data_IF_235753111066
#
_entry.id   IF_235753111066
#
_cell.length_a   1.000
_cell.length_b   1.000
_cell.length_c   1.000
_cell.angle_alpha   90.00
_cell.angle_beta   90.00
_cell.angle_gamma   90.00
#
_symmetry.space_group_name_H-M   'P 1'
#
loop_
_entity.id
_entity.type
_entity.pdbx_description
1 polymer ?
#
# COMPACT_ATOMS: atom_id res chain seq x y z
N UNK A 1 0.48 -1.50 25.23
CA UNK A 1 0.74 -2.46 24.89
C UNK A 1 1.42 -3.01 24.05
N UNK A 2 2.59 -4.15 24.39
CA UNK A 2 4.21 -4.26 23.98
C UNK A 2 3.97 -5.00 22.56
N UNK A 3 4.98 -4.77 21.78
CA UNK A 3 5.00 -6.07 20.31
C UNK A 3 5.92 -6.11 20.15
N UNK A 4 6.17 -7.49 20.49
CA UNK A 4 7.38 -8.10 20.66
C UNK A 4 8.04 -8.52 18.59
N UNK A 5 6.80 -8.39 18.25
CA UNK A 5 7.21 -8.19 16.26
C UNK A 5 5.76 -7.87 15.10
N UNK A 6 6.79 -7.26 15.08
CA UNK A 6 5.76 -6.47 13.79
C UNK A 6 6.29 -6.66 12.53
N UNK A 7 5.42 -7.30 11.52
CA UNK A 7 5.95 -7.69 10.19
C UNK A 7 4.80 -6.61 9.15
N UNK A 8 5.81 -5.87 8.33
CA UNK A 8 5.54 -4.74 7.68
C UNK A 8 5.71 -5.05 5.90
N UNK A 9 4.63 -4.57 5.37
CA UNK A 9 4.43 -5.43 4.23
C UNK A 9 4.15 -3.92 3.19
N UNK A 10 4.89 -3.50 1.95
CA UNK A 10 4.49 -2.57 0.97
C UNK A 10 3.83 -3.16 -0.18
N UNK A 11 3.39 -2.59 -0.88
CA UNK A 11 3.06 -2.50 -2.47
C UNK A 11 3.24 -1.27 -3.07
N UNK A 12 3.66 -1.83 -4.19
CA UNK A 12 4.31 -0.21 -4.85
C UNK A 12 4.45 -0.20 -6.43
N UNK A 13 4.35 0.43 -6.84
CA UNK A 13 4.03 0.78 -8.08
C UNK A 13 4.95 0.17 -9.04
N UNK A 14 6.11 -0.55 -8.24
CA UNK A 14 6.91 -1.31 -9.33
C UNK A 14 8.16 -1.43 -8.54
N UNK A 15 9.48 -2.06 -8.83
CA UNK A 15 10.59 -2.28 -8.34
C UNK A 15 11.67 -1.38 -7.98
N UNK A 16 11.60 -0.47 -8.45
CA UNK A 16 12.73 0.65 -8.77
C UNK A 16 12.12 1.43 -7.20
N UNK A 17 13.31 1.64 -6.16
CA UNK A 17 12.96 2.42 -5.16
C UNK A 17 13.57 3.71 -5.55
N UNK A 18 13.95 4.25 -6.78
CA UNK A 18 14.33 5.47 -7.18
C UNK A 18 12.85 6.29 -7.81
N UNK A 19 12.34 5.70 -8.59
CA UNK A 19 11.17 5.95 -9.64
C UNK A 19 9.49 5.57 -9.05
N UNK A 20 9.93 4.41 -8.34
CA UNK A 20 8.29 3.81 -7.99
C UNK A 20 7.97 4.23 -6.93
N UNK A 21 6.43 4.29 -6.33
CA UNK A 21 5.98 4.89 -5.42
C UNK A 21 5.18 3.78 -4.45
N UNK A 22 5.19 4.07 -3.31
CA UNK A 22 4.28 2.79 -2.21
C UNK A 22 2.83 3.54 -3.06
N UNK A 23 2.04 1.83 -2.72
CA UNK A 23 0.50 2.20 -2.57
C UNK A 23 -0.12 1.40 -1.95
N UNK A 24 0.20 0.95 -0.87
CA UNK A 24 -0.27 0.16 0.16
C UNK A 24 0.87 -0.26 1.43
N UNK A 25 0.96 0.37 2.16
CA UNK A 25 1.57 0.37 3.50
C UNK A 25 0.14 -0.70 4.50
N UNK A 26 0.68 -1.82 4.94
CA UNK A 26 0.27 -2.44 5.95
C UNK A 26 1.02 -3.42 7.43
N UNK A 27 0.55 -3.43 7.91
CA UNK A 27 1.20 -3.89 9.23
C UNK A 27 0.48 -4.72 10.25
N UNK A 28 1.37 -5.88 10.71
CA UNK A 28 0.55 -6.47 11.62
C UNK A 28 1.77 -6.90 12.92
N UNK A 29 0.57 -7.69 13.88
CA UNK A 29 1.67 -7.74 14.96
C UNK A 29 1.57 -8.98 15.13
N UNK A 30 2.36 -9.93 15.99
CA UNK A 30 2.90 -11.45 16.22
C UNK A 30 1.90 -12.59 16.37
N UNK A 31 0.19 -11.50 16.53
CA UNK A 31 -0.83 -12.59 16.86
C UNK A 31 -1.56 -12.33 15.40
N UNK A 32 -1.29 -11.99 14.88
CA UNK A 32 -1.70 -11.62 13.40
C UNK A 32 -2.88 -10.37 12.99
N UNK A 33 -2.70 -9.56 14.20
CA UNK A 33 -3.77 -8.31 14.17
C UNK A 33 -2.91 -7.12 13.50
N UNK A 34 -4.49 -6.33 12.62
CA UNK A 34 -4.07 -5.64 12.07
C UNK A 34 -3.49 -4.41 12.63
N UNK A 35 -2.56 -3.71 12.33
CA UNK A 35 -1.89 -2.45 12.98
C UNK A 35 -2.08 -1.53 12.03
N UNK A 36 -1.80 -1.37 10.82
CA UNK A 36 -2.19 -0.60 9.60
C UNK A 36 -2.51 -1.46 8.32
N UNK A 37 -3.23 -0.61 7.69
CA UNK A 37 -3.83 -0.98 6.43
C UNK A 37 -4.59 0.33 5.79
N UNK A 38 -3.21 1.10 5.03
CA UNK A 38 -3.59 2.53 4.48
C UNK A 38 -2.93 2.27 3.03
N UNK A 39 -4.11 2.71 1.71
CA UNK A 39 -3.84 3.25 0.10
C UNK A 39 -3.30 4.57 0.49
N UNK A 40 -2.13 4.46 -0.56
CA UNK A 40 -1.32 5.40 -0.59
C UNK A 40 -1.83 5.95 -2.40
N UNK A 41 -2.44 7.35 -2.11
CA UNK A 41 -1.94 7.45 -4.13
C UNK A 41 -0.80 8.15 -4.16
N UNK A 42 -0.04 7.78 -5.45
CA UNK A 42 1.35 8.18 -5.83
C UNK A 42 1.05 9.37 -6.52
N UNK A 43 2.26 10.25 -6.59
CA UNK A 43 2.48 12.22 -6.77
C UNK A 43 2.52 12.38 -8.00
N UNK A 44 3.37 10.98 -8.44
CA UNK A 44 3.50 11.34 -10.29
C UNK A 44 3.55 10.10 -11.09
N UNK A 45 3.12 9.11 -10.65
CA UNK A 45 2.92 7.76 -10.88
C UNK A 45 1.30 7.71 -11.65
N UNK A 46 1.01 7.49 -12.61
CA UNK A 46 -0.72 7.39 -12.91
C UNK A 46 -0.97 5.79 -13.17
N UNK A 47 -0.37 5.43 -13.94
CA UNK A 47 -0.61 3.71 -13.80
C UNK A 47 0.68 2.45 -13.76
N UNK A 48 0.19 1.57 -13.37
CA UNK A 48 1.46 0.49 -12.96
C UNK A 48 1.02 -1.10 -13.42
N UNK A 49 0.57 -1.24 -14.59
CA UNK A 49 -0.13 -2.70 -14.99
C UNK A 49 0.91 -3.62 -14.57
N UNK A 50 2.51 -3.88 -14.35
CA UNK A 50 2.95 -4.70 -14.69
C UNK A 50 2.48 -5.16 -12.90
N UNK A 51 2.69 -4.35 -12.09
CA UNK A 51 2.93 -4.41 -10.80
C UNK A 51 1.47 -4.79 -10.51
N UNK A 52 0.39 -3.95 -10.72
CA UNK A 52 -1.28 -3.92 -10.72
C UNK A 52 -1.59 -5.92 -11.24
N UNK A 53 -0.63 -6.80 -12.24
CA UNK A 53 -1.12 -7.55 -12.42
C UNK A 53 -0.84 -8.85 -10.79
N UNK A 54 0.03 -8.34 -10.73
CA UNK A 54 0.78 -8.85 -9.27
C UNK A 54 -0.23 -8.72 -8.29
N UNK A 55 -0.08 -7.63 -8.00
CA UNK A 55 -0.87 -7.75 -6.48
C UNK A 55 -2.55 -6.88 -6.77
N UNK A 56 -3.01 -6.79 -7.66
CA UNK A 56 -4.30 -6.23 -7.67
C UNK A 56 -4.89 -5.14 -7.51
N UNK A 57 -3.94 -4.41 -7.28
CA UNK A 57 -4.02 -2.84 -6.73
C UNK A 57 -4.39 -1.91 -8.26
N UNK A 58 -5.48 -1.65 -8.29
CA UNK A 58 -5.42 -0.64 -9.59
C UNK A 58 -5.77 1.06 -9.21
N UNK A 59 -5.22 1.34 -10.05
CA UNK A 59 -5.10 3.24 -10.05
C UNK A 59 -6.78 3.77 -9.50
N UNK A 60 -7.74 3.30 -9.99
CA UNK A 60 -9.31 3.34 -9.54
C UNK A 60 -9.34 3.19 -8.19
N UNK A 61 -8.63 1.86 -7.15
CA UNK A 61 -8.96 1.18 -6.37
C UNK A 61 -8.12 2.51 -5.44
N UNK A 62 -7.11 3.16 -5.89
CA UNK A 62 -6.46 3.99 -4.86
C UNK A 62 -6.91 4.87 -4.91
N UNK A 63 -7.50 5.69 -5.73
CA UNK A 63 -7.97 6.72 -5.94
C UNK A 63 -9.29 6.95 -5.09
N UNK A 64 -10.07 5.82 -5.35
CA UNK A 64 -11.62 5.36 -4.12
C UNK A 64 -11.28 5.75 -2.77
N UNK A 65 -10.24 5.01 -2.27
CA UNK A 65 -9.79 4.27 -1.03
C UNK A 65 -9.01 5.92 -0.53
N UNK A 66 -8.40 6.62 -1.17
CA UNK A 66 -8.30 7.92 -0.83
C UNK A 66 -9.12 9.05 -0.53
N UNK A 67 -10.19 9.19 -1.49
CA UNK A 67 -10.90 10.15 -1.29
C UNK A 67 -12.08 9.49 -0.10
N UNK A 68 -12.13 8.38 0.35
CA UNK A 68 -12.73 7.78 1.68
C UNK A 68 -12.41 8.42 2.75
N UNK A 69 -10.93 8.29 2.77
CA UNK A 69 -9.92 9.08 4.21
C UNK A 69 -10.35 10.30 4.47
N UNK A 70 -10.93 11.16 3.29
CA UNK A 70 -11.24 12.47 3.21
C UNK A 70 -12.54 12.59 4.08
N UNK A 71 -13.52 11.60 4.03
CA UNK A 71 -14.55 11.39 4.62
C UNK A 71 -14.78 10.96 6.24
#
# INVERSE_FOLDING_TARGET
>A
MKYEKVVLDFETTGLSSKYDEILQVSAIDQDGNVLINEYCKPKSISTWEEAEAIHKISPAMVLIKSLLKIM
#
